data_IF_634702105184
#
_entry.id   IF_634702105184
#
_cell.length_a   1.000
_cell.length_b   1.000
_cell.length_c   1.000
_cell.angle_alpha   90.00
_cell.angle_beta   90.00
_cell.angle_gamma   90.00
#
_symmetry.space_group_name_H-M   'P 1'
#
loop_
_entity.id
_entity.type
_entity.pdbx_description
1 polymer ?
#
# COMPACT_ATOMS: atom_id res chain seq x y z
N UNK A 1 -13.47 -2.94 15.28
CA UNK A 1 -12.62 -3.75 14.45
C UNK A 1 -12.17 -3.17 12.94
N UNK A 2 -11.15 -2.74 12.20
CA UNK A 2 -11.10 -2.75 10.71
C UNK A 2 -10.71 -3.70 10.64
N UNK A 3 -11.62 -3.87 9.25
CA UNK A 3 -11.93 -5.00 8.74
C UNK A 3 -11.07 -5.28 7.40
N UNK A 4 -10.61 -4.14 7.15
CA UNK A 4 -10.02 -3.68 5.68
C UNK A 4 -8.29 -4.06 5.90
N UNK A 5 -8.19 -3.06 7.32
CA UNK A 5 -6.75 -3.44 8.08
C UNK A 5 -6.55 -4.71 8.22
N UNK A 6 -6.94 -5.90 8.86
CA UNK A 6 -6.86 -7.46 9.17
C UNK A 6 -6.66 -7.99 7.42
N UNK A 7 -7.31 -7.67 6.69
CA UNK A 7 -7.58 -8.12 5.68
C UNK A 7 -5.95 -7.99 4.78
N UNK A 8 -5.99 -6.36 4.59
CA UNK A 8 -4.47 -5.73 4.00
C UNK A 8 -3.59 -6.53 4.85
N UNK A 9 -3.44 -6.55 5.80
CA UNK A 9 -2.23 -6.99 6.21
C UNK A 9 -1.87 -8.43 6.17
N UNK A 10 -3.04 -8.95 6.27
CA UNK A 10 -3.06 -10.64 5.81
C UNK A 10 -2.84 -10.48 4.04
N UNK A 11 -2.72 -10.22 3.52
CA UNK A 11 -2.22 -9.86 2.15
C UNK A 11 -0.76 -9.33 2.05
N UNK A 12 -0.40 -8.68 2.20
CA UNK A 12 0.94 -7.66 2.14
C UNK A 12 2.02 -8.79 3.11
N UNK A 13 1.36 -9.00 4.68
CA UNK A 13 2.45 -9.80 5.13
C UNK A 13 2.74 -11.51 4.90
N UNK A 14 1.56 -12.20 4.31
CA UNK A 14 1.71 -13.42 4.10
C UNK A 14 2.97 -13.94 2.86
N UNK A 15 2.60 -13.07 1.88
CA UNK A 15 3.48 -13.68 0.70
C UNK A 15 4.93 -13.76 0.98
N UNK A 16 5.59 -12.39 2.21
CA UNK A 16 6.78 -12.07 2.07
C UNK A 16 7.46 -11.95 3.85
N UNK A 17 6.55 -13.06 4.91
CA UNK A 17 7.08 -13.37 5.68
C UNK A 17 7.05 -11.76 6.89
N UNK A 18 6.64 -10.69 6.37
CA UNK A 18 6.79 -9.71 6.95
C UNK A 18 5.92 -9.35 8.05
N UNK A 19 5.69 -9.01 8.86
CA UNK A 19 4.95 -8.54 10.08
C UNK A 19 4.65 -6.96 10.43
N UNK A 20 4.04 -6.33 9.64
CA UNK A 20 3.95 -5.29 9.33
C UNK A 20 2.75 -5.15 10.08
N UNK A 21 2.70 -4.01 11.15
CA UNK A 21 1.57 -3.23 11.57
C UNK A 21 0.86 -2.44 10.92
N UNK A 22 -0.74 -2.33 10.75
CA UNK A 22 -1.32 -1.66 10.09
C UNK A 22 -0.79 0.32 9.97
N UNK A 23 -0.54 0.69 10.75
CA UNK A 23 0.45 1.82 11.24
C UNK A 23 1.69 1.95 10.81
N UNK A 24 2.61 0.80 10.39
CA UNK A 24 3.82 0.65 9.22
C UNK A 24 3.54 0.77 8.16
N UNK A 25 2.30 0.01 7.81
CA UNK A 25 2.62 -0.23 6.48
C UNK A 25 1.74 1.25 6.19
N UNK A 26 0.50 2.33 6.78
CA UNK A 26 0.33 3.67 6.40
C UNK A 26 1.39 4.32 6.40
N UNK A 27 2.38 4.45 7.25
CA UNK A 27 3.37 5.01 7.16
C UNK A 27 4.26 4.75 5.83
N UNK A 28 4.47 3.68 5.40
CA UNK A 28 5.42 3.08 4.31
C UNK A 28 4.92 2.84 2.72
N UNK A 29 3.27 3.42 2.95
CA UNK A 29 1.99 3.88 1.84
C UNK A 29 2.69 4.82 1.03
N UNK A 30 3.05 5.91 2.60
CA UNK A 30 2.98 7.18 2.40
C UNK A 30 4.44 8.20 2.16
N UNK A 31 5.44 7.43 2.08
CA UNK A 31 6.81 7.48 2.07
C UNK A 31 7.18 6.86 0.51
N UNK A 32 7.74 8.21 -0.68
CA UNK A 32 8.15 7.64 -1.66
C UNK A 32 9.28 7.06 -1.27
N UNK A 33 10.29 6.80 -0.34
CA UNK A 33 11.55 6.23 -0.17
C UNK A 33 11.09 4.37 -0.63
N UNK A 34 9.71 3.96 0.20
CA UNK A 34 9.16 2.71 -0.35
C UNK A 34 9.24 2.24 -2.02
N UNK A 35 9.24 3.32 -2.72
CA UNK A 35 9.27 2.69 -4.01
C UNK A 35 10.87 2.68 -4.45
N UNK A 36 11.69 3.27 -3.96
CA UNK A 36 12.74 3.64 -4.55
C UNK A 36 13.67 2.29 -3.59
N UNK A 37 13.53 1.58 -2.17
CA UNK A 37 13.72 0.69 -1.78
C UNK A 37 13.29 -0.74 -2.65
N UNK A 38 12.13 -0.75 -3.50
CA UNK A 38 11.27 -1.57 -3.80
C UNK A 38 10.74 -2.82 -2.80
N UNK A 39 10.11 -1.86 -1.94
CA UNK A 39 9.25 -2.40 -0.74
C UNK A 39 8.31 -3.38 -0.84
N UNK A 40 8.42 -4.90 -0.70
CA UNK A 40 7.95 -5.64 -0.99
C UNK A 40 6.52 -5.79 -0.90
N UNK A 41 6.29 -5.34 0.20
CA UNK A 41 4.99 -5.25 1.16
C UNK A 41 4.66 -4.03 0.67
N UNK A 42 4.55 -3.07 0.36
CA UNK A 42 4.35 -1.89 -0.14
C UNK A 42 3.64 -1.90 -1.31
N UNK A 43 4.19 -2.89 -2.48
CA UNK A 43 3.97 -3.10 -3.84
C UNK A 43 2.91 -3.73 -3.64
N UNK A 44 2.76 -4.72 -2.84
CA UNK A 44 2.00 -5.45 -2.44
C UNK A 44 0.40 -4.74 -2.62
N UNK A 45 0.42 -3.81 -1.46
CA UNK A 45 -0.57 -3.55 -1.04
C UNK A 45 -0.80 -2.72 -2.28
N UNK A 46 -0.28 -1.85 -3.29
CA UNK A 46 -0.88 -1.53 -4.68
C UNK A 46 -1.37 -2.64 -5.43
N UNK A 47 -0.66 -3.74 -5.67
CA UNK A 47 -0.70 -4.55 -6.77
C UNK A 47 -2.18 -5.87 -6.65
N UNK A 48 -1.89 -6.20 -5.21
CA UNK A 48 -2.50 -7.43 -4.94
C UNK A 48 -4.13 -7.21 -4.00
N UNK A 49 -3.74 -5.94 -3.29
CA UNK A 49 -4.99 -5.98 -2.46
C UNK A 49 -6.06 -4.87 -3.90
N UNK A 50 -6.77 -5.41 -3.31
CA UNK A 50 -8.71 -5.20 -4.31
C UNK A 50 -8.62 -3.57 -4.00
N UNK A 51 -8.79 -2.55 -5.21
CA UNK A 51 -8.72 -1.06 -4.84
C UNK A 51 -9.94 -0.71 -3.73
N UNK A 52 -10.87 -1.07 -3.86
CA UNK A 52 -11.83 -0.90 -2.30
C UNK A 52 -11.42 -1.12 -1.03
N UNK A 53 -10.76 -1.72 -0.88
CA UNK A 53 -9.94 -2.66 0.60
C UNK A 53 -8.60 -1.31 0.37
N UNK A 54 -7.89 -0.87 -0.55
CA UNK A 54 -6.64 -0.15 -0.26
C UNK A 54 -7.35 1.55 -0.19
N UNK A 55 -8.75 1.91 -0.82
CA UNK A 55 -9.29 2.95 -0.49
C UNK A 55 -9.78 3.42 1.06
N UNK A 56 -10.22 2.16 1.67
CA UNK A 56 -10.91 1.77 2.91
C UNK A 56 -9.35 1.83 4.55
N UNK A 57 -8.56 1.50 3.67
CA UNK A 57 -7.31 1.00 4.84
C UNK A 57 -7.22 2.65 4.59
N UNK A 58 -6.57 3.42 3.90
CA UNK A 58 -6.06 5.17 3.40
C UNK A 58 -7.25 5.91 4.44
N UNK A 59 -8.29 5.55 4.26
CA UNK A 59 -9.41 5.79 5.35
C UNK A 59 -9.51 5.56 6.60
N UNK A 60 -9.41 5.02 6.73
CA UNK A 60 -9.14 4.03 7.97
C UNK A 60 -8.08 4.46 9.15
N UNK A 61 -6.65 4.60 8.21
CA UNK A 61 -5.73 4.94 8.71
C UNK A 61 -5.52 6.65 8.73
N UNK A 62 -6.58 7.29 8.22
CA UNK A 62 -6.24 8.71 8.49
C UNK A 62 -4.55 9.57 7.65
N UNK A 63 -4.50 8.66 6.50
CA UNK A 63 -3.91 8.64 5.83
C UNK A 63 -3.91 9.91 4.45
N UNK A 64 -2.69 10.84 3.92
CA UNK A 64 -2.42 11.84 3.27
C UNK A 64 -3.12 10.60 1.76
N UNK A 65 -3.74 11.13 1.42
CA UNK A 65 -3.93 9.94 -0.10
C UNK A 65 -3.41 10.35 -1.42
N UNK A 66 -3.36 12.04 -1.71
CA UNK A 66 -2.25 12.26 -2.49
C UNK A 66 -0.76 11.89 -2.68
N UNK A 67 -0.53 11.41 -1.00
CA UNK A 67 1.16 10.56 -0.69
C UNK A 67 1.06 9.37 -1.42
N UNK A 68 0.25 8.96 -0.91
CA UNK A 68 -0.27 7.83 -1.42
C UNK A 68 -0.36 7.53 -3.17
N UNK A 69 -1.12 8.55 -3.55
CA UNK A 69 -1.01 8.21 -4.94
C UNK A 69 0.22 8.38 -5.39
N UNK A 70 1.15 9.34 -4.53
CA UNK A 70 2.17 9.75 -5.53
C UNK A 70 3.52 9.03 -5.65
N UNK A 71 2.99 7.49 -4.36
CA UNK A 71 4.01 5.88 -4.40
C UNK A 71 3.32 5.37 -4.77
N UNK A 72 2.49 5.05 -5.41
CA UNK A 72 1.61 4.58 -6.34
C UNK A 72 1.91 4.63 -7.86
N UNK A 73 2.23 5.56 -7.98
CA UNK A 73 2.67 6.38 -9.32
C UNK A 73 4.31 5.64 -9.35
N UNK A 74 4.39 5.97 -8.70
CA UNK A 74 6.25 5.56 -8.37
C UNK A 74 6.10 4.33 -9.42
N UNK A 75 5.50 3.43 -8.29
CA UNK A 75 5.46 1.58 -8.31
C UNK A 75 5.12 1.63 -9.72
N UNK A 76 4.39 2.26 -10.34
CA UNK A 76 3.22 1.98 -11.38
C UNK A 76 4.21 1.73 -12.79
N UNK A 77 5.37 3.12 -12.65
CA UNK A 77 6.41 3.78 -13.57
C UNK A 77 7.51 2.47 -13.62
N UNK A 78 7.84 2.06 -12.26
CA UNK A 78 8.76 1.17 -11.83
C UNK A 78 8.61 -0.23 -12.66
N UNK A 79 7.17 -0.85 -12.32
CA UNK A 79 6.44 -1.39 -12.31
C UNK A 79 6.40 -2.01 -14.31
N UNK A 80 5.91 -0.99 -14.74
CA UNK A 80 5.59 -0.99 -16.52
C UNK A 80 3.90 -1.17 -16.52
N UNK A 81 3.26 -1.01 -15.40
CA UNK A 81 1.61 -1.24 -15.46
C UNK A 81 1.30 -0.33 -14.74
N UNK A 82 0.05 0.23 -14.69
CA UNK A 82 -1.06 1.30 -13.94
C UNK A 82 -1.52 0.63 -12.97
N UNK A 83 -1.13 1.19 -11.62
CA UNK A 83 -1.81 0.61 -10.67
C UNK A 83 -3.01 1.61 -9.93
N UNK A 84 -4.16 0.85 -9.11
CA UNK A 84 -5.29 1.35 -9.11
C UNK A 84 -5.14 2.59 -8.69
N UNK A 85 -4.46 2.74 -7.58
CA UNK A 85 -4.54 4.31 -6.86
C UNK A 85 -3.26 5.24 -7.34
N UNK A 86 -2.42 5.17 -8.71
CA UNK A 86 -2.08 5.26 -9.69
C UNK A 86 -2.67 6.65 -9.70
N UNK A 87 -2.09 8.07 -9.95
CA UNK A 87 -2.87 8.91 -10.94
C UNK A 87 -2.77 9.86 -12.08
#
# INVERSE_FOLDING_TARGET
MAKAASLVLATVNAPYGANLSAHQLAALITDPKSASDFNAPVFSFFSEVSPALQLQFVQEMGVDADKVCAVADQFSNLSGYALPLAA
#
